data_IF_815721566144
#
_entry.id   IF_815721566144
#
_cell.length_a   1.000
_cell.length_b   1.000
_cell.length_c   1.000
_cell.angle_alpha   90.00
_cell.angle_beta   90.00
_cell.angle_gamma   90.00
#
_symmetry.space_group_name_H-M   'P 1'
#
loop_
_entity.id
_entity.type
_entity.pdbx_description
1 polymer ?
#
# COMPACT_ATOMS: atom_id res chain seq x y z
N UNK A 1 19.35 12.47 10.64
CA UNK A 1 19.17 11.88 9.72
C UNK A 1 17.50 12.04 9.30
N UNK A 2 17.28 13.23 8.11
CA UNK A 2 16.30 13.95 8.00
C UNK A 2 15.77 12.82 7.31
N UNK A 3 14.75 12.01 7.31
CA UNK A 3 13.80 11.23 6.16
C UNK A 3 12.69 12.71 5.99
N UNK A 4 13.06 13.44 4.99
CA UNK A 4 12.07 14.42 4.63
C UNK A 4 11.60 13.53 3.04
N UNK A 5 11.26 12.39 3.10
CA UNK A 5 10.09 12.16 2.21
C UNK A 5 8.67 12.30 2.46
N UNK A 6 8.54 13.73 1.78
CA UNK A 6 6.89 13.70 1.54
C UNK A 6 5.90 12.64 1.46
N UNK A 7 4.70 12.39 2.11
CA UNK A 7 3.26 11.62 1.56
C UNK A 7 3.43 11.42 0.17
N UNK A 8 3.83 12.53 -0.81
CA UNK A 8 3.55 12.04 -2.36
C UNK A 8 5.00 11.14 -2.77
N UNK A 9 6.03 11.12 -2.05
CA UNK A 9 7.12 9.74 -2.41
C UNK A 9 6.50 8.43 -2.07
N UNK A 10 6.03 8.48 -0.41
CA UNK A 10 5.26 6.95 -0.30
C UNK A 10 4.23 6.41 -0.93
N UNK A 11 3.56 7.40 -1.64
CA UNK A 11 2.16 7.32 -2.24
C UNK A 11 3.19 6.30 -3.72
N UNK A 12 3.98 7.49 -4.69
CA UNK A 12 4.42 6.84 -5.38
C UNK A 12 5.31 5.69 -5.40
N UNK A 13 6.25 5.23 -4.54
CA UNK A 13 6.56 4.06 -3.85
C UNK A 13 5.52 3.01 -3.99
N UNK A 14 4.16 3.22 -2.92
CA UNK A 14 3.59 2.08 -2.81
C UNK A 14 2.82 1.78 -3.94
N UNK A 15 2.39 2.33 -4.95
CA UNK A 15 2.19 2.15 -6.31
C UNK A 15 3.41 1.66 -7.25
N UNK A 16 4.47 1.50 -7.42
CA UNK A 16 4.96 1.24 -8.03
C UNK A 16 5.51 -0.21 -7.31
N UNK A 17 5.40 -0.87 -6.14
CA UNK A 17 5.24 -1.98 -5.59
C UNK A 17 4.11 -2.84 -5.57
N UNK A 18 3.22 -2.38 -5.55
CA UNK A 18 1.54 -2.80 -6.26
C UNK A 18 1.71 -3.48 -7.51
N UNK A 19 1.90 -2.66 -8.31
CA UNK A 19 2.51 -3.11 -10.01
C UNK A 19 3.54 -4.22 -9.98
N UNK A 20 4.54 -3.81 -9.64
CA UNK A 20 5.08 -5.18 -9.17
C UNK A 20 5.29 -6.48 -8.44
N UNK A 21 4.41 -6.09 -7.67
CA UNK A 21 4.06 -7.48 -7.24
C UNK A 21 2.08 -8.21 -7.67
N UNK A 22 1.82 -7.49 -8.80
CA UNK A 22 0.58 -8.13 -9.28
C UNK A 22 0.76 -9.77 -9.53
N UNK A 23 -0.10 -10.64 -9.72
CA UNK A 23 -1.23 -9.93 -9.38
C UNK A 23 -1.73 -10.90 -7.77
N UNK A 24 -0.30 -10.64 -6.95
CA UNK A 24 -0.59 -10.66 -5.30
C UNK A 24 -1.07 -9.16 -4.46
N UNK A 25 -1.43 -9.14 -3.50
CA UNK A 25 -2.24 -8.65 -2.42
C UNK A 25 -1.58 -8.10 -1.29
N UNK A 26 -0.94 -7.28 -0.73
CA UNK A 26 -0.51 -6.96 0.55
C UNK A 26 -1.81 -6.16 1.62
N UNK A 27 -1.48 -6.43 2.49
CA UNK A 27 -1.81 -5.59 3.83
C UNK A 27 -1.21 -4.51 4.18
N UNK A 28 -1.75 -3.61 4.73
CA UNK A 28 -1.64 -2.22 5.16
C UNK A 28 -0.30 -2.31 6.05
N UNK A 29 -0.18 -3.17 6.96
CA UNK A 29 0.57 -3.34 7.78
C UNK A 29 1.94 -4.28 7.50
N UNK A 30 1.52 -5.24 6.55
CA UNK A 30 2.65 -5.89 5.72
C UNK A 30 3.36 -4.92 4.85
N UNK A 31 2.69 -3.59 4.71
CA UNK A 31 3.68 -2.82 3.60
C UNK A 31 3.74 -1.90 4.35
N UNK A 32 3.47 -1.68 5.41
CA UNK A 32 4.55 -0.75 6.50
C UNK A 32 5.79 -1.58 6.80
N UNK A 33 5.41 -2.85 7.21
CA UNK A 33 6.69 -3.02 7.67
C UNK A 33 7.90 -3.13 6.27
N UNK A 34 7.59 -3.40 5.36
CA UNK A 34 8.42 -3.08 4.08
C UNK A 34 8.91 -1.96 3.91
N UNK A 35 8.20 -1.05 4.06
CA UNK A 35 8.81 0.25 3.46
C UNK A 35 9.01 1.17 4.75
N UNK A 36 9.11 0.48 6.60
CA UNK A 36 9.92 1.37 7.43
C UNK A 36 8.90 2.09 8.20
N UNK A 37 7.58 2.09 7.59
CA UNK A 37 6.76 3.75 8.06
C UNK A 37 5.74 2.91 8.97
N UNK A 38 5.06 3.45 9.88
CA UNK A 38 3.74 3.65 10.58
C UNK A 38 3.14 2.59 9.52
N UNK A 39 1.98 2.06 10.21
CA UNK A 39 0.61 1.88 9.76
C UNK A 39 -0.39 2.59 9.37
N UNK A 40 -0.56 3.53 10.61
CA UNK A 40 -1.28 4.76 9.99
C UNK A 40 -0.65 5.58 8.63
N UNK A 41 0.49 5.68 8.38
CA UNK A 41 0.90 6.58 7.31
C UNK A 41 0.65 5.49 6.05
N UNK A 42 1.19 4.64 5.78
CA UNK A 42 0.70 3.17 5.33
C UNK A 42 -0.81 3.52 4.37
N UNK A 43 -1.46 2.99 5.50
CA UNK A 43 -3.43 3.31 5.46
C UNK A 43 -3.17 5.15 4.61
N UNK A 44 -2.96 5.87 5.11
CA UNK A 44 -2.81 7.09 4.90
C UNK A 44 -2.54 7.61 3.57
N UNK A 45 -0.92 7.04 3.08
CA UNK A 45 -0.51 6.71 1.49
C UNK A 45 -1.94 5.80 1.03
N UNK A 46 -2.32 4.70 1.24
CA UNK A 46 -2.76 4.15 0.71
C UNK A 46 -4.28 4.67 0.31
N UNK A 47 -5.08 5.30 1.31
CA UNK A 47 -6.32 6.02 0.97
C UNK A 47 -6.16 7.04 -0.25
N UNK A 48 -5.22 7.73 0.22
CA UNK A 48 -4.74 8.98 -0.92
C UNK A 48 -4.44 8.57 -2.39
N UNK A 49 -3.51 6.84 -2.73
CA UNK A 49 -3.00 6.59 -3.79
C UNK A 49 -4.67 5.96 -4.96
N UNK A 50 -5.93 5.46 -3.73
CA UNK A 50 -7.05 5.05 -4.61
C UNK A 50 -7.48 6.25 -4.75
N UNK A 51 -7.83 7.33 -4.24
CA UNK A 51 -8.62 8.80 -5.11
C UNK A 51 -7.90 8.91 -5.95
N UNK A 52 -6.73 8.98 -6.12
CA UNK A 52 -5.91 9.65 -7.08
C UNK A 52 -5.84 8.83 -8.62
N UNK A 53 -5.80 7.50 -8.24
CA UNK A 53 -5.26 6.26 -9.48
C UNK A 53 -6.55 5.50 -9.38
N UNK A 54 -7.50 5.63 -10.77
CA UNK A 54 -8.28 5.01 -10.90
C UNK A 54 -8.26 3.21 -11.39
N UNK A 55 -6.79 3.07 -11.46
CA UNK A 55 -6.24 1.06 -11.47
C UNK A 55 -6.47 0.63 -10.21
N UNK A 56 -6.97 1.53 -9.19
CA UNK A 56 -6.38 1.10 -7.61
C UNK A 56 -7.63 0.91 -6.93
N UNK A 57 -7.94 -0.23 -6.06
CA UNK A 57 -9.21 -0.62 -5.46
C UNK A 57 -8.52 -0.76 -3.95
N UNK A 58 -9.92 -0.88 -3.16
CA UNK A 58 -9.67 -1.22 -1.53
C UNK A 58 -10.48 -2.31 -2.16
N UNK A 59 -9.83 -3.73 -1.64
CA UNK A 59 -10.79 -4.61 -1.62
C UNK A 59 -10.46 -5.83 -0.12
N UNK A 60 -11.84 -6.93 -0.28
CA UNK A 60 -11.18 -7.84 1.20
C UNK A 60 -10.48 -9.40 0.19
N UNK A 61 -9.38 -8.94 0.41
CA UNK A 61 -8.63 -10.50 -0.36
C UNK A 61 -7.67 -11.07 0.87
N UNK A 62 -6.95 -12.13 0.63
CA UNK A 62 -6.13 -12.96 1.65
C UNK A 62 -4.59 -11.75 1.13
N UNK A 63 -3.61 -11.30 2.19
CA UNK A 63 -2.78 -10.73 2.10
C UNK A 63 -1.61 -12.19 1.93
N UNK A 64 -1.08 -11.71 0.46
CA UNK A 64 0.13 -12.61 0.06
C UNK A 64 1.30 -13.25 1.44
N UNK A 65 1.45 -12.10 2.01
CA UNK A 65 2.49 -12.03 3.01
C UNK A 65 1.97 -12.95 4.29
N UNK A 66 1.07 -12.18 5.19
CA UNK A 66 0.43 -12.95 6.38
C UNK A 66 -0.78 -13.49 6.74
N UNK A 67 -1.40 -14.14 4.93
CA UNK A 67 -2.43 -14.61 4.83
C UNK A 67 -3.86 -14.23 5.81
N UNK A 68 -3.59 -13.09 6.49
CA UNK A 68 -5.19 -12.60 6.57
C UNK A 68 -6.03 -11.72 5.44
N UNK A 69 -6.97 -12.28 5.63
CA UNK A 69 -8.29 -11.73 4.98
C UNK A 69 -8.18 -10.45 5.58
N UNK A 70 -8.24 -9.15 4.77
CA UNK A 70 -8.55 -7.84 5.45
C UNK A 70 -8.73 -7.09 3.98
N UNK A 71 -9.43 -5.60 4.75
CA UNK A 71 -9.36 -5.03 3.06
C UNK A 71 -8.33 -4.49 3.11
N UNK A 72 -7.47 -3.97 1.26
CA UNK A 72 -6.12 -4.08 1.52
C UNK A 72 -6.23 -3.35 -0.21
N UNK A 73 -4.91 -2.57 -0.53
CA UNK A 73 -5.01 -1.67 -2.22
C UNK A 73 -4.74 -2.82 -2.68
N UNK A 74 -5.29 -2.54 -4.19
CA UNK A 74 -4.70 -3.85 -5.07
C UNK A 74 -5.22 -3.07 -6.48
N UNK A 75 -4.37 -3.45 -7.78
CA UNK A 75 -4.77 -3.15 -8.96
C UNK A 75 -5.75 -3.67 -9.21
N UNK A 76 -6.95 -3.13 -10.47
CA UNK A 76 -8.16 -3.51 -10.46
C UNK A 76 -7.91 -4.22 -12.11
#
# INVERSE_FOLDING_TARGET
>A
MAHGGGAGDLESRLIARLRALHPFAWCDACLAVIFAVSEDEMRAAAVAAVGRHAALARERRACYACQRTTELTALR
#
